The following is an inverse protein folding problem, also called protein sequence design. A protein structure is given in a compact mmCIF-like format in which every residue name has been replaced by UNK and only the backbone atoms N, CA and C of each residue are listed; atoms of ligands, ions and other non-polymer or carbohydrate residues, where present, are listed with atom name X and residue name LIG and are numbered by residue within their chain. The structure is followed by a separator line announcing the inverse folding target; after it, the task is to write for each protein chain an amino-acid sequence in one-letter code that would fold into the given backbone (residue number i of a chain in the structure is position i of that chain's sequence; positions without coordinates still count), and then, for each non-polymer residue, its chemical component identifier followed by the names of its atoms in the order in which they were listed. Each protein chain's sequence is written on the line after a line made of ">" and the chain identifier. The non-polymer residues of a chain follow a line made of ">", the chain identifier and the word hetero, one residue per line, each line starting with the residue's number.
data_IF_813214088245
#
_entry.id   IF_813214088245
#
_cell.length_a   1.000
_cell.length_b   1.000
_cell.length_c   1.000
_cell.angle_alpha   90.00
_cell.angle_beta   90.00
_cell.angle_gamma   90.00
#
_symmetry.space_group_name_H-M   'P 1'
#
loop_
_entity.id
_entity.type
_entity.pdbx_description
1 polymer ?
#
# COMPACT_ATOMS: atom_id res chain seq x y z
N UNK A 1 16.17 -19.16 13.33
CA UNK A 1 17.47 -17.45 12.76
C UNK A 1 16.16 -16.62 12.65
N UNK A 2 16.06 -15.93 13.44
CA UNK A 2 15.04 -14.37 13.21
C UNK A 2 15.32 -13.56 12.40
N UNK A 3 14.82 -12.67 10.97
CA UNK A 3 15.23 -12.18 10.23
C UNK A 3 14.46 -11.22 9.90
N UNK A 4 14.04 -10.16 10.83
CA UNK A 4 12.94 -9.01 10.48
C UNK A 4 12.52 -8.71 8.68
N UNK A 5 11.16 -8.28 8.96
CA UNK A 5 10.40 -7.34 7.88
C UNK A 5 11.69 -6.47 7.46
N UNK A 6 12.46 -6.79 6.72
CA UNK A 6 12.80 -5.65 5.77
C UNK A 6 11.89 -4.39 5.48
N UNK A 7 11.32 -3.70 5.81
CA UNK A 7 10.90 -2.50 5.77
C UNK A 7 10.80 -1.86 4.29
N UNK A 8 9.69 -1.29 3.57
CA UNK A 8 9.74 -0.97 1.62
C UNK A 8 11.00 -0.10 1.26
N UNK A 9 11.71 0.31 2.08
CA UNK A 9 13.23 0.83 1.87
C UNK A 9 14.43 0.43 0.54
N UNK A 10 13.99 -1.15 1.04
CA UNK A 10 15.30 -2.64 0.76
C UNK A 10 15.41 -2.23 -0.81
N UNK A 11 14.33 -2.07 -1.43
CA UNK A 11 14.46 -2.38 -3.11
C UNK A 11 14.79 -0.78 -3.69
N UNK A 12 14.56 0.28 -3.06
CA UNK A 12 14.70 1.50 -3.43
C UNK A 12 16.31 1.65 -3.46
N UNK A 13 16.97 1.35 -2.30
CA UNK A 13 18.00 1.48 -1.74
C UNK A 13 19.14 0.70 -2.90
N UNK A 14 18.72 -0.59 -3.47
CA UNK A 14 19.32 -1.25 -3.92
C UNK A 14 19.25 -1.06 -5.40
N UNK A 15 18.24 -0.69 -5.79
CA UNK A 15 18.38 -0.09 -6.71
C UNK A 15 19.47 0.71 -7.59
N UNK A 16 19.44 2.21 -6.56
CA UNK A 16 20.27 3.27 -6.54
C UNK A 16 21.46 2.47 -6.48
N UNK A 17 21.93 1.68 -5.58
CA UNK A 17 23.29 1.14 -5.46
C UNK A 17 23.64 0.36 -7.03
N UNK A 18 22.87 -0.37 -7.73
CA UNK A 18 22.97 -0.68 -8.93
C UNK A 18 22.88 0.09 -10.47
N UNK A 19 22.30 1.20 -10.15
CA UNK A 19 22.73 2.16 -10.86
C UNK A 19 23.81 3.48 -10.62
N UNK A 20 24.44 3.45 -9.20
CA UNK A 20 24.87 4.18 -9.10
C UNK A 20 26.37 4.46 -10.23
N UNK A 21 27.21 5.65 -10.21
CA UNK A 21 28.21 5.66 -11.40
C UNK A 21 27.44 5.56 -12.59
N UNK A 22 26.49 5.22 -13.23
CA UNK A 22 26.14 5.38 -14.47
C UNK A 22 25.72 6.96 -14.70
N UNK A 23 25.71 7.34 -16.23
CA UNK A 23 25.78 7.97 -17.05
C UNK A 23 24.16 8.41 -17.07
N UNK A 24 23.80 9.45 -16.83
CA UNK A 24 22.09 10.07 -17.36
C UNK A 24 22.33 10.64 -19.09
N UNK A 25 21.44 10.46 -19.58
CA UNK A 25 19.92 9.77 -19.74
C UNK A 25 20.37 8.25 -19.86
N UNK A 26 19.28 7.43 -19.42
CA UNK A 26 19.44 5.73 -19.44
C UNK A 26 17.90 4.97 -19.93
N UNK A 27 18.16 4.20 -21.01
CA UNK A 27 17.44 3.40 -21.84
C UNK A 27 16.57 2.28 -20.75
N UNK A 28 15.24 2.00 -20.84
CA UNK A 28 14.39 1.01 -20.52
C UNK A 28 15.52 -0.85 -20.61
N UNK A 29 16.19 -0.83 -21.55
CA UNK A 29 17.12 -1.43 -21.44
C UNK A 29 18.29 -1.80 -20.64
N UNK A 30 19.19 -0.52 -20.92
CA UNK A 30 19.72 -0.19 -19.54
C UNK A 30 19.43 -0.85 -18.39
N UNK A 31 18.61 -0.56 -17.59
CA UNK A 31 17.68 -0.23 -16.64
C UNK A 31 17.57 -1.65 -16.67
N UNK A 32 16.84 -2.81 -17.52
CA UNK A 32 16.88 -3.60 -17.28
C UNK A 32 18.04 -5.07 -16.82
N UNK A 33 19.23 -4.45 -18.09
CA UNK A 33 20.67 -4.97 -17.54
C UNK A 33 21.34 -4.86 -16.11
N UNK A 34 20.72 -3.60 -15.76
CA UNK A 34 21.53 -3.11 -14.16
C UNK A 34 21.01 -3.84 -13.55
N UNK A 35 19.21 -4.16 -13.42
CA UNK A 35 18.67 -4.42 -12.62
C UNK A 35 18.21 -6.10 -12.33
N UNK A 36 18.46 -6.53 -13.72
CA UNK A 36 19.11 -8.29 -13.71
C UNK A 36 18.90 -8.69 -12.40
N UNK A 37 18.06 -9.99 -12.38
CA UNK A 37 18.11 -11.02 -11.44
C UNK A 37 17.59 -9.82 -9.97
N UNK A 38 17.13 -8.99 -9.53
CA UNK A 38 16.65 -8.61 -8.36
C UNK A 38 15.04 -8.56 -8.87
N UNK A 39 14.16 -9.06 -7.23
CA UNK A 39 12.98 -9.07 -7.06
C UNK A 39 12.69 -8.09 -6.66
N UNK A 40 11.33 -7.44 -6.61
CA UNK A 40 10.54 -6.03 -5.71
C UNK A 40 9.70 -6.83 -5.17
N UNK A 41 9.89 -6.97 -3.98
CA UNK A 41 8.42 -7.37 -3.32
C UNK A 41 8.34 -8.81 -3.99
N UNK A 42 8.86 -10.03 -4.42
CA UNK A 42 8.63 -11.42 -4.47
C UNK A 42 8.63 -11.37 -6.18
N UNK A 43 8.59 -10.13 -6.73
CA UNK A 43 7.95 -10.08 -8.33
C UNK A 43 9.97 -9.55 -8.79
N UNK A 44 10.40 -10.70 -10.07
CA UNK A 44 10.89 -10.17 -10.52
C UNK A 44 10.63 -8.53 -11.16
N UNK A 45 12.06 -8.36 -11.29
CA UNK A 45 11.87 -6.53 -11.89
C UNK A 45 11.92 -6.54 -13.09
N UNK A 46 12.08 -7.64 -13.90
CA UNK A 46 11.80 -7.65 -14.87
C UNK A 46 10.11 -7.35 -15.44
N UNK A 47 9.48 -8.11 -14.93
CA UNK A 47 8.22 -8.06 -14.83
C UNK A 47 7.50 -6.53 -14.64
N UNK A 48 8.43 -6.14 -13.48
CA UNK A 48 8.25 -4.45 -12.71
C UNK A 48 8.57 -3.35 -14.01
N UNK A 49 9.31 -3.57 -14.60
CA UNK A 49 10.29 -2.76 -15.77
C UNK A 49 9.00 -3.34 -16.99
N UNK A 50 8.34 -4.16 -17.33
CA UNK A 50 7.28 -3.88 -18.21
C UNK A 50 6.05 -3.66 -18.04
N UNK A 51 5.71 -3.25 -17.00
CA UNK A 51 4.61 -2.01 -16.53
C UNK A 51 5.43 -0.24 -16.85
N UNK A 52 6.32 0.20 -17.59
CA UNK A 52 6.79 1.33 -17.68
C UNK A 52 6.38 1.76 -18.86
N UNK A 53 5.94 2.76 -18.83
CA UNK A 53 5.59 3.18 -20.15
C UNK A 53 7.04 3.85 -20.79
N UNK A 54 7.32 4.75 -20.34
CA UNK A 54 8.54 5.33 -20.47
C UNK A 54 9.98 4.21 -20.73
N UNK A 55 10.64 5.06 -22.62
CA UNK A 55 11.82 3.88 -22.22
C UNK A 55 13.25 4.79 -22.04
N UNK A 56 13.01 6.03 -21.41
CA UNK A 56 14.36 6.65 -20.97
C UNK A 56 14.02 7.32 -19.82
N UNK A 57 15.09 7.60 -18.77
CA UNK A 57 15.10 7.91 -17.65
C UNK A 57 16.44 8.86 -17.52
N UNK A 58 15.82 10.33 -17.20
CA UNK A 58 17.03 11.45 -16.96
C UNK A 58 17.43 11.28 -16.06
N UNK A 59 17.02 11.04 -14.88
CA UNK A 59 17.91 11.13 -13.65
C UNK A 59 17.28 9.42 -12.66
N UNK A 60 18.46 9.33 -11.83
CA UNK A 60 18.14 8.66 -10.64
C UNK A 60 16.59 8.65 -10.13
N UNK A 61 15.73 10.03 -9.65
CA UNK A 61 14.76 10.04 -9.20
C UNK A 61 13.65 9.45 -10.31
N UNK A 62 14.03 9.95 -11.67
CA UNK A 62 12.98 9.15 -12.75
C UNK A 62 12.59 7.36 -12.40
N UNK A 63 13.90 6.95 -12.75
CA UNK A 63 13.85 5.72 -12.42
C UNK A 63 13.10 5.07 -10.84
N UNK A 64 13.15 5.89 -10.17
CA UNK A 64 12.45 5.42 -8.83
C UNK A 64 11.00 5.49 -8.70
N UNK A 65 10.90 6.94 -9.49
CA UNK A 65 9.31 7.33 -9.74
C UNK A 65 8.47 6.34 -10.21
N UNK A 66 8.82 5.90 -11.92
CA UNK A 66 8.29 4.84 -12.86
C UNK A 66 8.66 3.31 -11.78
N UNK A 67 9.53 2.98 -11.18
CA UNK A 67 9.41 1.46 -11.07
C UNK A 67 8.61 1.65 -9.85
N UNK A 68 8.54 2.86 -8.77
CA UNK A 68 7.02 2.52 -8.07
C UNK A 68 5.75 3.22 -8.52
N UNK A 69 5.64 3.56 -9.67
CA UNK A 69 4.60 3.73 -10.21
C UNK A 69 3.97 1.94 -11.01
N UNK A 70 4.74 1.36 -11.54
CA UNK A 70 4.63 0.35 -12.43
C UNK A 70 4.43 -0.87 -10.86
N UNK A 71 4.65 -1.05 -9.89
CA UNK A 71 5.06 -1.53 -8.89
C UNK A 71 3.31 -1.14 -8.22
N UNK A 72 2.72 0.36 -8.29
CA UNK A 72 1.23 0.09 -8.25
C UNK A 72 0.11 -0.41 -8.89
N UNK A 73 0.57 -0.42 -9.83
CA UNK A 73 -0.10 -0.91 -10.89
C UNK A 73 -0.10 -2.34 -10.57
N UNK A 74 0.78 -3.24 -10.49
CA UNK A 74 1.20 -4.47 -10.20
C UNK A 74 0.42 -4.67 -8.80
N UNK A 75 0.57 -3.75 -7.73
CA UNK A 75 -0.49 -4.07 -6.38
C UNK A 75 -1.82 -3.95 -6.80
N UNK A 76 -2.44 -2.63 -7.77
CA UNK A 76 -3.52 -3.17 -7.88
C UNK A 76 -4.10 -4.05 -8.45
N UNK A 77 -3.27 -4.76 -9.94
CA UNK A 77 -3.70 -6.03 -10.05
C UNK A 77 -3.78 -7.52 -8.97
N UNK A 78 -2.98 -7.29 -7.39
CA UNK A 78 -3.34 -8.10 -7.10
C UNK A 78 -1.89 -9.05 -7.59
N UNK A 79 -1.26 -9.28 -8.36
CA UNK A 79 0.24 -9.48 -8.76
C UNK A 79 1.52 -8.83 -7.61
N UNK A 80 1.57 -7.96 -7.10
CA UNK A 80 2.64 -7.64 -6.15
C UNK A 80 1.59 -7.75 -4.40
N UNK A 81 2.40 -9.23 -3.33
CA UNK A 81 1.55 -8.66 -2.20
C UNK A 81 1.82 -7.31 -1.69
N UNK A 82 1.07 -6.70 -1.00
CA UNK A 82 0.52 -5.78 -0.35
C UNK A 82 0.81 -5.54 0.57
N UNK A 83 2.58 -6.08 1.28
CA UNK A 83 3.07 -6.17 2.57
C UNK A 83 3.16 -4.65 2.96
N UNK A 84 2.52 -4.54 3.84
CA UNK A 84 2.31 -4.38 5.47
C UNK A 84 2.09 -2.43 5.12
N UNK A 85 1.69 -2.06 3.94
CA UNK A 85 1.56 -0.17 4.07
C UNK A 85 -0.08 -0.17 4.52
N UNK A 86 -1.02 -0.97 4.81
CA UNK A 86 -2.40 -0.79 5.11
C UNK A 86 -2.24 0.19 6.28
N UNK A 87 -1.38 1.30 6.81
CA UNK A 87 -1.74 2.03 8.39
C UNK A 87 -1.89 3.42 7.65
N UNK A 88 -1.92 3.93 6.67
CA UNK A 88 -2.03 5.26 6.29
C UNK A 88 -3.27 5.56 4.77
N UNK A 89 -3.03 4.17 3.97
CA UNK A 89 -3.89 4.26 2.87
C UNK A 89 -5.10 3.74 3.08
N UNK A 90 -5.97 3.12 4.23
CA UNK A 90 -6.82 2.86 4.45
C UNK A 90 -7.66 4.34 5.10
N UNK A 91 -6.80 5.09 6.45
CA UNK A 91 -7.23 5.85 7.27
C UNK A 91 -7.04 6.87 6.21
N UNK A 92 -6.28 7.31 5.19
CA UNK A 92 -6.83 8.41 4.45
C UNK A 92 -7.98 8.44 3.54
N UNK A 93 -8.41 6.93 3.30
CA UNK A 93 -9.73 6.59 2.57
C UNK A 93 -10.88 6.76 3.16
N UNK A 94 -10.94 6.18 4.48
CA UNK A 94 -11.80 6.76 5.25
C UNK A 94 -11.71 7.67 5.68
N UNK A 95 -10.86 9.27 5.88
CA UNK A 95 -10.70 10.03 6.52
C UNK A 95 -11.68 11.09 4.98
N UNK A 96 -11.18 10.82 3.96
CA UNK A 96 -11.78 11.28 2.64
C UNK A 96 -13.36 10.45 2.59
N UNK A 97 -13.73 9.63 2.48
CA UNK A 97 -14.98 9.20 2.68
C UNK A 97 -15.84 10.12 3.58
N UNK A 98 -15.39 10.51 4.83
CA UNK A 98 -16.42 11.02 6.06
C UNK A 98 -16.02 12.42 5.77
N UNK A 99 -14.97 13.21 4.89
CA UNK A 99 -14.83 14.08 4.63
C UNK A 99 -16.01 15.43 4.40
N UNK A 100 -16.58 16.53 5.70
CA UNK A 100 -17.73 17.11 5.16
C UNK A 100 -18.93 16.48 5.77
N UNK A 101 -18.76 15.22 6.72
CA UNK A 101 -19.98 14.40 7.16
C UNK A 101 -19.70 15.25 9.21
N UNK A 102 -21.11 15.48 9.77
CA UNK A 102 -21.44 15.98 10.79
C UNK A 102 -21.30 14.66 11.95
N UNK A 103 -20.17 14.81 13.00
CA UNK A 103 -20.66 13.86 14.03
C UNK A 103 -21.50 14.30 14.96
N UNK A 104 -21.85 13.22 15.65
CA UNK A 104 -21.63 11.61 16.33
C UNK A 104 -22.01 11.15 15.43
N UNK A 105 -21.57 10.06 14.55
CA UNK A 105 -22.02 9.20 13.63
C UNK A 105 -21.91 7.63 13.60
N UNK A 106 -23.21 6.90 13.94
CA UNK A 106 -23.14 5.72 14.46
C UNK A 106 -23.10 4.98 13.05
N UNK A 107 -23.02 3.68 14.14
CA UNK A 107 -22.66 2.18 12.65
C UNK A 107 -23.42 1.89 11.54
N UNK A 108 -24.22 2.05 11.48
CA UNK A 108 -25.57 2.51 10.07
C UNK A 108 -24.88 3.13 9.00
N UNK A 109 -24.32 4.29 9.55
CA UNK A 109 -24.29 5.89 8.48
C UNK A 109 -22.37 4.81 8.32
N UNK A 110 -21.67 5.40 9.27
CA UNK A 110 -20.43 4.60 9.04
C UNK A 110 -20.43 3.94 7.66
N UNK A 111 -21.27 2.25 7.81
CA UNK A 111 -21.13 1.24 6.40
C UNK A 111 -21.87 1.82 5.49
N UNK A 112 -22.89 2.42 5.40
CA UNK A 112 -23.14 3.32 4.44
C UNK A 112 -22.11 4.26 3.66
N UNK A 113 -21.23 5.17 4.13
CA UNK A 113 -19.84 6.19 3.44
C UNK A 113 -19.01 5.23 3.52
N UNK A 114 -18.72 4.22 4.38
CA UNK A 114 -17.27 3.39 4.14
C UNK A 114 -17.99 1.99 3.27
N UNK A 115 -19.19 1.85 2.78
CA UNK A 115 -19.66 0.76 1.43
C UNK A 115 -18.47 0.45 0.59
N UNK A 116 -18.13 -0.61 0.34
CA UNK A 116 -17.28 -1.34 -0.32
C UNK A 116 -15.71 -1.19 -0.21
N UNK A 117 -15.22 -0.50 0.95
CA UNK A 117 -14.17 -0.82 1.83
C UNK A 117 -13.32 -2.05 1.93
N UNK A 118 -12.33 -2.91 1.84
CA UNK A 118 -11.72 -3.66 2.05
C UNK A 118 -10.64 -3.61 2.84
N UNK A 119 -10.45 -4.11 4.26
CA UNK A 119 -9.47 -4.54 4.96
C UNK A 119 -8.99 -6.01 4.91
N UNK A 120 -7.53 -6.24 4.13
CA UNK A 120 -7.37 -7.56 3.76
C UNK A 120 -7.88 -8.82 3.29
N UNK A 121 -9.00 -8.15 2.52
CA UNK A 121 -10.07 -8.98 2.24
C UNK A 121 -11.13 -9.14 3.08
N UNK A 122 -11.50 -8.54 4.29
CA UNK A 122 -12.21 -8.04 4.82
C UNK A 122 -13.43 -6.94 4.47
N UNK A 123 -14.54 -7.38 4.34
CA UNK A 123 -15.60 -5.93 4.01
C UNK A 123 -15.58 -5.14 5.59
N UNK A 124 -15.12 -3.50 5.34
CA UNK A 124 -14.84 -2.63 6.43
C UNK A 124 -16.56 -2.99 7.33
N UNK A 125 -17.55 -3.42 6.62
CA UNK A 125 -18.43 -3.56 7.31
C UNK A 125 -18.83 -4.25 8.77
N UNK A 126 -17.78 -5.19 8.66
CA UNK A 126 -17.07 -6.54 9.53
C UNK A 126 -16.56 -5.87 10.35
N UNK A 127 -15.39 -4.77 9.87
CA UNK A 127 -15.02 -4.34 10.73
C UNK A 127 -15.68 -3.11 11.97
N UNK A 128 -16.37 -2.64 11.36
CA UNK A 128 -17.73 -2.21 12.16
C UNK A 128 -18.52 -2.49 12.68
N UNK A 129 -19.01 -3.64 12.53
CA UNK A 129 -19.49 -4.74 13.22
C UNK A 129 -18.94 -5.08 14.45
N UNK A 130 -17.57 -5.20 14.62
CA UNK A 130 -16.57 -5.71 15.51
C UNK A 130 -16.76 -4.57 16.63
N UNK A 131 -16.86 -3.36 16.01
CA UNK A 131 -16.45 -2.17 17.22
C UNK A 131 -17.36 -2.10 18.60
N UNK A 132 -17.12 -1.63 19.63
CA UNK A 132 -17.56 -1.43 20.79
C UNK A 132 -18.52 -0.39 21.08
N UNK A 133 -18.42 0.45 20.44
CA UNK A 133 -19.18 1.76 20.56
C UNK A 133 -20.27 1.99 19.50
N UNK A 134 -21.23 2.44 20.03
CA UNK A 134 -22.37 2.65 18.69
C UNK A 134 -22.33 3.73 18.03
N UNK A 135 -21.51 4.78 18.06
CA UNK A 135 -20.96 6.07 17.58
C UNK A 135 -20.16 6.17 17.74
N UNK A 136 -19.54 7.45 17.04
CA UNK A 136 -17.75 7.73 16.64
C UNK A 136 -18.18 9.09 16.98
N UNK A 137 -17.17 9.63 17.57
CA UNK A 137 -17.40 10.96 18.27
C UNK A 137 -16.77 12.57 17.23
N UNK A 138 -15.85 11.61 16.29
CA UNK A 138 -14.99 12.53 15.40
C UNK A 138 -14.05 11.58 14.41
N UNK A 139 -13.74 11.72 13.15
CA UNK A 139 -12.57 11.57 12.70
C UNK A 139 -11.13 10.49 13.07
N UNK A 140 -10.77 11.26 14.02
CA UNK A 140 -9.68 10.53 14.97
C UNK A 140 -10.47 9.16 15.45
N UNK A 141 -11.51 9.77 16.30
CA UNK A 141 -12.24 8.40 17.10
C UNK A 141 -12.25 7.19 16.28
N UNK A 142 -12.83 7.63 15.36
CA UNK A 142 -13.16 6.27 13.98
C UNK A 142 -11.89 5.82 13.50
N UNK A 143 -11.38 6.51 13.29
CA UNK A 143 -9.58 5.82 12.89
C UNK A 143 -9.24 5.02 13.66
N UNK A 144 -9.30 5.30 15.56
CA UNK A 144 -9.16 4.55 16.84
C UNK A 144 -9.78 3.14 16.64
N UNK A 145 -11.30 3.38 16.70
CA UNK A 145 -11.89 2.32 17.17
C UNK A 145 -11.74 1.46 15.82
N UNK A 146 -11.81 1.92 14.72
CA UNK A 146 -11.78 0.91 13.46
C UNK A 146 -10.29 0.39 13.70
N UNK A 147 -8.97 0.73 14.31
CA UNK A 147 -7.34 0.01 14.48
C UNK A 147 -7.78 -0.67 15.66
N UNK A 148 -9.08 -1.08 16.43
CA UNK A 148 -9.21 -1.83 17.95
C UNK A 148 -10.57 -2.75 17.28
N UNK A 149 -10.76 -2.85 16.13
CA UNK A 149 -11.91 -3.26 15.73
C UNK A 149 -10.88 -4.48 14.78
N UNK A 150 -10.13 -4.29 14.33
CA UNK A 150 -9.06 -5.08 12.97
C UNK A 150 -8.61 -5.93 14.06
N UNK A 151 -7.78 -5.31 14.70
CA UNK A 151 -6.34 -6.12 16.37
C UNK A 151 -7.52 -7.46 16.52
N UNK A 152 -8.78 -6.79 16.86
CA UNK A 152 -9.45 -8.04 17.51
C UNK A 152 -9.82 -9.32 16.67
N UNK A 153 -10.23 -8.85 15.47
CA UNK A 153 -10.51 -9.78 14.02
C UNK A 153 -8.77 -10.31 13.72
N UNK A 154 -7.79 -10.01 14.06
CA UNK A 154 -6.53 -10.31 13.39
C UNK A 154 -6.19 -11.39 14.91
N UNK A 155 -6.36 -11.05 15.79
CA UNK A 155 -5.87 -11.91 17.44
C UNK A 155 -7.19 -12.91 17.11
N UNK A 156 -8.19 -13.03 16.30
CA UNK A 156 -9.06 -14.34 16.42
C UNK A 156 -8.97 -14.94 14.91
N UNK A 157 -7.92 -14.55 14.38
CA UNK A 157 -7.86 -15.31 13.28
C UNK A 157 -8.73 -15.14 11.86
N UNK A 158 -9.50 -14.06 11.91
CA UNK A 158 -10.02 -13.96 11.20
C UNK A 158 -9.79 -12.97 9.63
N UNK A 159 -8.81 -12.45 9.44
CA UNK A 159 -7.77 -11.36 9.39
C UNK A 159 -6.38 -11.80 9.15
N UNK A 160 -5.94 -12.16 7.80
CA UNK A 160 -4.58 -12.55 7.98
C UNK A 160 -3.87 -11.30 7.11
#
# INVERSE_FOLDING_TARGET
>A
MGTMPRRALGWTAEVLKRLHGINYPITKDTLREKLAGMSIRGVPVERVIDEIEVDKFDTPRDVLHYIAEAVHKLEERGEIPTETRKGIRWAAEVLKRIHGEHFPMDKQKLKEKLAGLYWRGVPIEKVIDAMEVEQVESPADLLHQLSIAIKKLEEQGEVA
#
